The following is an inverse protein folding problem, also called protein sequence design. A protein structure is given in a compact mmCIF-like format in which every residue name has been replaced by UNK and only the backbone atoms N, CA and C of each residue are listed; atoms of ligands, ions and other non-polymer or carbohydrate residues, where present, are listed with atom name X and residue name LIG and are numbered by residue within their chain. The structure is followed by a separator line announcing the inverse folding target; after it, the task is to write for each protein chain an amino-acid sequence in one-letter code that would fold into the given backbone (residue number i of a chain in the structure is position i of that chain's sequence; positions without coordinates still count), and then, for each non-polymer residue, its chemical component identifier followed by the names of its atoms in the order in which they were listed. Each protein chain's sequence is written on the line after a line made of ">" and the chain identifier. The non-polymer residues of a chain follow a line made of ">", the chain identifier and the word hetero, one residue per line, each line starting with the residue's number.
data_IF_965915185171
#
_entry.id   IF_965915185171
#
_cell.length_a   1.000
_cell.length_b   1.000
_cell.length_c   1.000
_cell.angle_alpha   90.00
_cell.angle_beta   90.00
_cell.angle_gamma   90.00
#
_symmetry.space_group_name_H-M   'P 1'
#
loop_
_entity.id
_entity.type
_entity.pdbx_description
1 polymer ?
#
# COMPACT_ATOMS: atom_id res chain seq x y z
N UNK A 1 3.20 5.11 8.88
CA UNK A 1 3.55 3.72 8.68
C UNK A 1 3.65 3.16 10.12
N UNK A 2 5.24 3.23 10.48
CA UNK A 2 5.68 2.73 11.99
C UNK A 2 4.07 2.29 12.88
N UNK A 3 3.42 2.98 12.74
CA UNK A 3 2.27 3.41 13.85
C UNK A 3 1.34 1.79 13.51
N UNK A 4 1.04 2.25 12.20
CA UNK A 4 -0.34 1.08 11.42
C UNK A 4 0.36 0.05 11.55
N UNK A 5 2.01 -0.46 11.66
CA UNK A 5 2.10 -1.49 11.58
C UNK A 5 2.27 -1.99 13.43
N UNK A 6 2.72 -1.29 13.75
CA UNK A 6 2.54 -1.31 15.25
C UNK A 6 1.08 -1.89 15.94
N UNK A 7 -0.07 -1.07 15.24
CA UNK A 7 -1.12 -1.23 16.02
C UNK A 7 -1.71 -2.89 15.56
N UNK A 8 -1.06 -3.09 14.07
CA UNK A 8 -1.21 -4.33 13.42
C UNK A 8 -0.49 -5.75 14.43
N UNK A 9 0.31 -5.21 14.93
CA UNK A 9 1.17 -6.36 15.74
C UNK A 9 0.17 -6.48 16.62
N UNK A 10 -0.46 -5.71 17.58
CA UNK A 10 -1.27 -5.57 18.52
C UNK A 10 -2.75 -6.13 18.15
N UNK A 11 -3.21 -6.79 16.84
CA UNK A 11 -4.22 -7.06 16.13
C UNK A 11 -5.30 -5.94 15.91
N UNK A 12 -4.87 -4.77 16.20
CA UNK A 12 -5.84 -3.68 15.78
C UNK A 12 -5.66 -3.08 14.15
N UNK A 13 -7.12 -2.59 14.01
CA UNK A 13 -7.06 -2.47 12.44
C UNK A 13 -5.91 -1.13 12.05
N UNK A 14 -5.08 -0.70 12.15
CA UNK A 14 -4.05 0.20 12.12
C UNK A 14 -3.85 1.47 10.86
N UNK A 15 -4.52 0.71 9.74
CA UNK A 15 -4.88 1.72 8.38
C UNK A 15 -6.23 2.14 8.89
N UNK A 16 -7.17 2.01 9.72
CA UNK A 16 -8.37 2.38 9.94
C UNK A 16 -7.99 3.70 11.02
N UNK A 17 -7.14 3.15 12.23
CA UNK A 17 -7.28 3.95 13.55
C UNK A 17 -5.83 5.30 12.77
N UNK A 18 -4.86 4.97 12.06
CA UNK A 18 -4.32 6.21 11.66
C UNK A 18 -4.68 7.07 10.54
N UNK A 19 -5.95 6.04 9.26
CA UNK A 19 -6.43 6.99 8.49
C UNK A 19 -7.58 7.47 8.76
N UNK A 20 -8.22 7.49 10.52
CA UNK A 20 -9.53 8.45 10.87
C UNK A 20 -8.72 9.84 11.45
N UNK A 21 -7.52 9.51 11.56
CA UNK A 21 -6.56 10.61 12.23
C UNK A 21 -6.13 11.85 11.16
N UNK A 22 -5.37 10.95 10.44
CA UNK A 22 -4.61 11.64 9.35
C UNK A 22 -5.37 12.13 8.03
N UNK A 23 -6.53 11.13 7.40
CA UNK A 23 -7.69 11.27 6.85
C UNK A 23 -7.95 12.57 6.09
N UNK A 24 -8.54 13.85 7.05
CA UNK A 24 -8.41 14.93 6.96
C UNK A 24 -7.08 15.70 6.36
N UNK A 25 -6.45 15.30 6.57
CA UNK A 25 -5.14 15.90 6.13
C UNK A 25 -4.78 15.35 4.72
N UNK A 26 -4.74 14.11 4.45
CA UNK A 26 -4.44 13.34 3.26
C UNK A 26 -5.31 13.62 2.50
N UNK A 27 -6.65 13.72 2.67
CA UNK A 27 -7.48 14.45 1.68
C UNK A 27 -7.61 15.88 1.48
N UNK A 28 -6.96 17.02 2.38
CA UNK A 28 -6.92 18.09 1.48
C UNK A 28 -5.94 18.09 0.51
N UNK A 29 -4.47 17.45 0.95
CA UNK A 29 -3.58 17.59 -0.11
C UNK A 29 -4.03 16.82 -1.56
N UNK A 30 -4.74 15.97 -1.63
CA UNK A 30 -5.32 14.90 -2.44
C UNK A 30 -6.10 15.89 -3.12
N UNK A 31 -6.80 16.86 -2.39
CA UNK A 31 -8.30 17.82 -3.61
C UNK A 31 -6.84 19.06 -3.69
N UNK A 32 -6.11 19.70 -3.43
CA UNK A 32 -4.84 20.54 -4.20
C UNK A 32 -4.21 19.67 -5.33
N UNK A 33 -4.20 18.65 -5.35
CA UNK A 33 -3.61 18.19 -6.06
C UNK A 33 -5.03 17.61 -7.85
N UNK A 34 -6.11 17.43 -7.10
CA UNK A 34 -7.01 16.99 -8.11
C UNK A 34 -7.40 18.52 -8.61
N UNK A 35 -7.41 19.40 -8.07
CA UNK A 35 -7.88 20.71 -8.78
C UNK A 35 -6.22 21.33 -9.53
N UNK A 36 -5.36 21.43 -8.97
CA UNK A 36 -4.06 21.43 -10.33
C UNK A 36 -3.86 20.59 -11.16
N UNK A 37 -4.26 19.35 -11.37
CA UNK A 37 -4.20 18.15 -12.37
C UNK A 37 -5.91 18.47 -13.45
N UNK A 38 -7.02 19.35 -12.95
CA UNK A 38 -7.66 19.64 -13.40
C UNK A 38 -7.51 20.72 -14.21
N UNK A 39 -6.67 22.04 -13.82
CA UNK A 39 -6.14 23.37 -14.48
C UNK A 39 -4.98 22.92 -15.69
N UNK A 40 -4.47 21.85 -15.21
CA UNK A 40 -2.88 21.21 -16.20
C UNK A 40 -1.61 21.79 -15.87
N UNK A 41 -1.84 21.93 -14.52
CA UNK A 41 -0.93 22.80 -13.11
C UNK A 41 0.05 21.97 -12.66
N UNK A 42 1.36 21.77 -12.18
CA UNK A 42 2.38 20.93 -11.58
C UNK A 42 1.57 20.88 -10.39
N UNK A 43 1.49 19.67 -9.96
CA UNK A 43 1.31 19.08 -8.39
C UNK A 43 1.78 19.36 -7.11
N UNK A 44 1.53 19.91 -6.62
CA UNK A 44 1.76 20.50 -5.47
C UNK A 44 2.21 19.27 -4.62
N UNK A 45 1.59 18.18 -4.10
CA UNK A 45 1.49 17.10 -2.66
C UNK A 45 2.22 15.55 -3.49
N UNK A 46 2.93 15.09 -2.98
CA UNK A 46 3.27 13.80 -2.98
C UNK A 46 2.18 13.24 -1.80
N UNK A 47 2.25 13.68 -0.79
CA UNK A 47 1.67 12.63 0.17
C UNK A 47 0.34 12.98 0.63
N UNK A 48 -0.47 11.88 -0.21
CA UNK A 48 -2.02 12.25 -0.59
C UNK A 48 -2.87 11.07 -0.12
N UNK A 49 -3.81 10.99 0.34
CA UNK A 49 -4.77 9.44 0.61
C UNK A 49 -4.43 8.48 -0.39
N UNK A 50 -4.01 8.81 -1.50
CA UNK A 50 -3.83 7.57 -2.80
C UNK A 50 -2.42 7.46 -2.95
N UNK A 51 -1.27 7.97 -1.97
CA UNK A 51 -0.36 7.72 -1.94
C UNK A 51 0.00 6.53 -0.70
N UNK A 52 -1.04 6.43 0.32
CA UNK A 52 -0.69 5.55 0.82
C UNK A 52 -1.66 4.49 0.49
N UNK A 53 -2.81 4.58 -0.04
CA UNK A 53 -3.72 3.32 -0.36
C UNK A 53 -3.38 2.84 -1.39
N UNK A 54 -2.82 3.56 -2.56
CA UNK A 54 -2.46 2.55 -4.18
C UNK A 54 -1.23 2.60 -3.83
N UNK A 55 -0.09 3.19 -3.31
CA UNK A 55 1.83 3.11 -3.55
C UNK A 55 2.24 2.04 -2.36
N UNK A 56 1.45 2.63 -1.33
CA UNK A 56 2.24 1.97 0.01
C UNK A 56 1.74 0.89 0.54
N UNK A 57 -0.02 0.87 0.38
CA UNK A 57 -0.81 -0.73 1.26
C UNK A 57 -0.82 -1.75 -0.03
N UNK A 58 0.10 -2.26 -0.73
CA UNK A 58 0.01 -3.09 -1.88
C UNK A 58 -0.02 -4.29 -1.74
N UNK A 59 -1.22 -4.46 -1.43
CA UNK A 59 -1.77 -6.35 -0.92
C UNK A 59 -2.74 -6.30 0.49
N UNK A 60 -2.37 -5.24 0.75
CA UNK A 60 -3.40 -4.56 1.53
C UNK A 60 -2.68 -3.94 2.72
N UNK A 61 -2.33 -3.84 4.65
CA UNK A 61 -1.36 -3.52 5.10
C UNK A 61 0.24 -3.78 4.35
N UNK A 62 0.92 -3.01 3.58
CA UNK A 62 2.07 -2.88 3.48
C UNK A 62 2.23 -3.74 2.37
N UNK A 63 3.51 -4.89 2.11
CA UNK A 63 3.77 -5.11 0.61
C UNK A 63 2.83 -6.84 1.00
N UNK A 64 1.99 -6.75 1.15
CA UNK A 64 1.48 -8.49 1.75
C UNK A 64 0.95 -9.05 0.35
N UNK A 65 1.10 -8.32 -0.71
CA UNK A 65 1.13 -9.68 -1.99
C UNK A 65 2.34 -10.05 -2.60
N UNK A 66 3.41 -9.13 -1.93
CA UNK A 66 4.72 -10.05 -2.12
C UNK A 66 4.96 -11.32 -1.69
N UNK A 67 4.59 -10.83 -0.06
CA UNK A 67 4.83 -12.04 1.03
C UNK A 67 3.96 -13.14 0.20
N UNK A 68 2.32 -12.99 -0.18
CA UNK A 68 1.63 -13.64 -0.98
C UNK A 68 2.27 -15.10 -1.82
N UNK A 69 3.21 -14.08 -2.57
CA UNK A 69 4.04 -14.78 -3.68
C UNK A 69 4.69 -15.23 -3.83
N UNK A 70 5.13 -15.20 -2.27
CA UNK A 70 6.92 -15.38 -1.53
C UNK A 70 6.05 -16.92 -1.21
N UNK A 71 5.45 -17.21 -0.44
CA UNK A 71 4.98 -18.05 0.26
C UNK A 71 3.66 -19.18 -0.84
N UNK A 72 3.48 -18.53 -1.50
CA UNK A 72 3.38 -19.79 -2.82
C UNK A 72 4.60 -20.34 -3.54
N UNK A 73 5.67 -19.31 -3.82
CA UNK A 73 6.40 -19.85 -5.23
C UNK A 73 8.07 -20.62 -4.37
N UNK A 74 7.96 -19.82 -2.86
CA UNK A 74 8.98 -20.67 -2.27
C UNK A 74 9.16 -21.13 -0.73
N UNK A 75 7.83 -20.59 -0.61
CA UNK A 75 7.56 -22.00 0.93
C UNK A 75 8.02 -23.07 0.92
N UNK A 76 8.70 -23.89 1.85
CA UNK A 76 9.38 -25.48 2.10
C UNK A 76 7.89 -25.72 2.77
N UNK A 77 6.95 -25.38 3.61
CA UNK A 77 6.15 -25.92 4.21
C UNK A 77 4.99 -25.88 3.42
N UNK A 78 3.98 -27.32 3.66
CA UNK A 78 2.75 -27.17 2.73
C UNK A 78 1.81 -26.14 3.46
N UNK A 79 1.67 -26.18 4.91
CA UNK A 79 0.52 -24.87 5.60
C UNK A 79 0.77 -23.48 4.60
N UNK A 80 2.28 -23.07 5.00
CA UNK A 80 2.29 -21.72 4.31
C UNK A 80 2.06 -21.80 2.37
N UNK A 81 2.49 -22.94 1.97
CA UNK A 81 1.95 -22.91 0.58
C UNK A 81 0.36 -22.74 0.34
N UNK A 82 -0.48 -23.16 1.33
CA UNK A 82 -2.00 -23.47 1.56
C UNK A 82 -2.70 -22.16 1.75
N UNK A 83 -1.74 -21.08 2.81
CA UNK A 83 -2.42 -20.47 3.54
C UNK A 83 -1.90 -19.32 2.47
N UNK A 84 -0.61 -19.37 1.38
CA UNK A 84 -0.51 -18.20 0.33
C UNK A 84 -1.79 -18.60 -0.96
N UNK A 85 -2.20 -19.59 -1.23
CA UNK A 85 -3.00 -20.20 -2.50
C UNK A 85 -4.22 -19.42 -1.90
N UNK A 86 -4.93 -19.56 -0.77
CA UNK A 86 -5.72 -19.33 -0.39
C UNK A 86 -6.07 -17.72 -0.04
N UNK A 87 -4.80 -17.07 0.09
CA UNK A 87 -4.91 -15.53 0.27
C UNK A 87 -4.35 -14.80 -0.79
N UNK A 88 -3.85 -15.28 -2.13
CA UNK A 88 -3.85 -14.72 -3.33
C UNK A 88 -4.96 -13.71 -4.24
N UNK A 89 -6.12 -14.82 -4.22
CA UNK A 89 -7.52 -14.02 -4.37
C UNK A 89 -7.88 -12.61 -3.39
N UNK A 90 -7.65 -12.98 -2.62
CA UNK A 90 -8.16 -11.49 -1.54
C UNK A 90 -6.80 -10.45 -1.87
N UNK A 91 -5.95 -10.64 -1.81
CA UNK A 91 -4.35 -9.91 -1.39
C UNK A 91 -4.28 -9.36 -2.83
N UNK A 92 -4.76 -9.46 -4.24
CA UNK A 92 -5.08 -9.36 -5.32
C UNK A 92 -5.42 -7.78 -5.23
N UNK A 93 -6.47 -7.90 -4.45
CA UNK A 93 -7.75 -6.64 -4.44
C UNK A 93 -7.32 -5.86 -2.97
N UNK A 94 -6.10 -5.81 -2.50
CA UNK A 94 -6.03 -5.10 -1.51
C UNK A 94 -6.11 -5.77 -0.06
N UNK A 95 -6.73 -7.07 0.01
CA UNK A 95 -7.48 -7.64 1.37
C UNK A 95 -6.30 -8.56 2.10
N UNK A 96 -6.17 -8.37 3.18
CA UNK A 96 -4.71 -9.24 3.80
C UNK A 96 -5.21 -9.88 5.13
N UNK A 97 -6.47 -9.92 5.46
CA UNK A 97 -6.60 -10.40 6.62
C UNK A 97 -6.92 -12.01 6.87
N UNK A 98 -6.49 -12.77 5.81
CA UNK A 98 -6.27 -13.86 5.91
C UNK A 98 -4.67 -14.14 6.42
N UNK A 99 -3.67 -13.15 5.61
CA UNK A 99 -2.08 -13.15 6.14
C UNK A 99 -2.35 -12.72 7.55
N UNK A 100 -2.35 -11.56 7.83
CA UNK A 100 -2.45 -11.47 9.15
C UNK A 100 -3.15 -12.27 10.53
N UNK A 101 -3.93 -12.96 10.44
CA UNK A 101 -4.53 -13.81 10.96
C UNK A 101 -4.18 -15.03 10.82
N UNK A 102 -3.83 -15.54 9.58
CA UNK A 102 -3.60 -16.93 9.48
C UNK A 102 -1.55 -17.08 9.73
N UNK A 103 -1.47 -16.11 9.85
CA UNK A 103 0.09 -16.17 10.27
C UNK A 103 0.15 -15.53 11.82
N UNK A 104 1.15 -16.21 12.93
CA UNK A 104 1.30 -15.34 13.85
C UNK A 104 2.34 -14.26 13.96
N UNK A 105 1.78 -13.35 13.20
CA UNK A 105 2.67 -11.96 13.15
C UNK A 105 2.99 -11.42 13.98
N UNK A 106 1.53 -11.20 14.53
CA UNK A 106 0.89 -10.38 16.06
C UNK A 106 1.72 -10.42 17.35
N UNK A 107 2.74 -11.51 17.23
CA UNK A 107 3.51 -12.49 18.61
C UNK A 107 4.75 -12.58 17.75
N UNK A 108 5.18 -13.14 16.34
CA UNK A 108 6.55 -13.28 16.37
C UNK A 108 7.57 -12.27 15.38
N UNK A 109 8.19 -12.49 16.24
CA UNK A 109 9.08 -10.69 16.28
C UNK A 109 10.11 -10.63 14.57
N UNK A 110 10.84 -12.23 14.27
CA UNK A 110 11.05 -12.39 12.98
C UNK A 110 9.95 -12.13 11.56
N UNK A 111 8.74 -12.44 11.66
CA UNK A 111 7.96 -11.56 11.08
C UNK A 111 7.43 -10.13 11.21
N UNK A 112 7.17 -9.31 12.26
CA UNK A 112 7.54 -8.17 12.91
C UNK A 112 8.40 -7.44 12.52
N UNK A 113 9.85 -7.63 12.26
CA UNK A 113 10.35 -6.50 11.30
C UNK A 113 10.73 -6.76 10.29
N UNK A 114 10.45 -7.87 9.30
CA UNK A 114 9.86 -7.56 7.66
C UNK A 114 8.95 -6.70 7.87
N UNK A 115 7.91 -7.09 8.40
CA UNK A 115 6.40 -6.24 8.37
C UNK A 115 6.35 -4.73 8.65
N UNK A 116 7.23 -4.40 9.35
CA UNK A 116 7.45 -3.08 9.78
C UNK A 116 8.36 -2.21 8.88
N UNK A 117 9.75 -2.97 8.62
CA UNK A 117 10.70 -2.19 7.62
C UNK A 117 10.34 -2.26 6.21
N UNK A 118 9.16 -3.20 5.82
CA UNK A 118 8.68 -3.11 4.31
C UNK A 118 7.81 -1.94 3.60
N UNK A 119 7.37 -1.47 4.49
CA UNK A 119 6.33 -0.49 4.23
C UNK A 119 7.26 0.78 4.54
N UNK A 120 8.23 0.78 5.35
CA UNK A 120 8.74 2.52 5.33
C UNK A 120 9.88 1.98 3.98
N UNK A 121 11.08 1.27 3.87
CA UNK A 121 11.09 1.32 2.78
C UNK A 121 10.64 1.56 1.13
N UNK A 122 9.43 0.84 1.47
CA UNK A 122 8.41 1.05 0.06
C UNK A 122 8.24 2.71 0.01
N UNK A 123 7.69 3.56 1.50
CA UNK A 123 7.23 4.73 1.10
C UNK A 123 8.70 5.85 0.97
N UNK A 124 9.99 5.09 1.43
CA UNK A 124 11.49 6.17 1.18
C UNK A 124 11.25 5.47 -0.63
N UNK A 125 11.71 4.32 -1.28
CA UNK A 125 11.92 4.40 -2.33
C UNK A 125 10.35 4.91 -3.50
N UNK A 126 9.12 5.04 -3.07
CA UNK A 126 8.49 5.84 -4.03
C UNK A 126 8.16 7.40 -3.67
N UNK A 127 8.97 8.26 -2.33
CA UNK A 127 8.90 9.19 -2.59
C UNK A 127 9.81 9.70 -3.40
N UNK A 128 11.44 8.75 -2.91
CA UNK A 128 12.19 9.23 -4.05
C UNK A 128 11.69 9.30 -5.18
N UNK A 129 11.27 8.00 -6.06
CA UNK A 129 10.66 8.09 -6.97
C UNK A 129 9.84 9.19 -7.65
N UNK A 130 9.49 9.91 -7.00
CA UNK A 130 7.86 10.91 -7.10
C UNK A 130 8.70 12.49 -7.02
N UNK A 131 9.54 12.28 -6.19
CA UNK A 131 10.39 13.62 -5.59
C UNK A 131 11.52 14.09 -7.19
N UNK A 132 11.74 13.23 -7.78
CA UNK A 132 12.58 13.19 -8.69
C UNK A 132 12.18 12.83 -9.82
N UNK A 133 10.92 12.89 -10.44
CA UNK A 133 10.15 12.79 -11.54
C UNK A 133 10.09 11.29 -11.93
N UNK A 134 11.04 10.51 -11.79
CA UNK A 134 10.77 9.05 -12.47
C UNK A 134 9.44 8.60 -12.55
N UNK A 135 8.71 8.78 -11.09
CA UNK A 135 7.44 8.53 -10.84
C UNK A 135 6.44 9.26 -10.78
N UNK A 136 5.21 9.57 -12.12
CA UNK A 136 4.06 10.71 -11.76
C UNK A 136 3.68 10.38 -10.07
N UNK A 137 3.34 11.61 -9.79
CA UNK A 137 2.67 11.84 -8.38
C UNK A 137 0.85 11.58 -8.58
N UNK A 138 0.53 11.39 -7.14
CA UNK A 138 -0.73 11.30 -7.52
C UNK A 138 -2.00 12.35 -7.89
N UNK A 139 -2.26 12.11 -9.13
CA UNK A 139 -3.57 12.85 -9.92
C UNK A 139 -4.61 14.28 -8.66
N UNK A 140 -5.02 13.61 -7.69
CA UNK A 140 -6.00 13.35 -6.89
C UNK A 140 -7.14 12.62 -7.48
N UNK A 141 -6.92 11.99 -8.48
CA UNK A 141 -8.42 10.92 -8.67
C UNK A 141 -8.47 10.19 -7.61
N UNK A 142 -9.99 9.93 -6.95
CA UNK A 142 -9.75 9.15 -6.01
C UNK A 142 -10.15 7.68 -6.75
N UNK A 143 -9.51 6.32 -6.71
CA UNK A 143 -9.10 5.15 -6.48
C UNK A 143 -9.63 4.75 -5.66
N UNK A 144 -10.92 3.46 -6.21
CA UNK A 144 -10.64 2.20 -4.66
C UNK A 144 -9.75 1.68 -4.04
N UNK A 145 -9.19 1.67 -3.21
CA UNK A 145 -8.07 1.01 -2.51
C UNK A 145 -8.24 -0.46 -2.33
N UNK A 146 -9.34 -1.36 -3.14
CA UNK A 146 -9.17 -2.80 -3.38
C UNK A 146 -9.10 -2.61 -4.80
N UNK A 147 -8.69 -1.65 -5.47
CA UNK A 147 -8.24 -1.64 -7.02
C UNK A 147 -7.04 -2.59 -7.34
N UNK A 148 -6.45 -3.60 -7.89
CA UNK A 148 -5.73 -3.82 -8.54
C UNK A 148 -4.00 -3.23 -8.51
N UNK A 149 -2.91 -3.20 -7.85
CA UNK A 149 -1.88 -2.63 -7.86
C UNK A 149 -1.38 -1.78 -9.24
N UNK A 150 -1.46 -2.57 -10.21
CA UNK A 150 -0.77 -2.12 -11.64
C UNK A 150 -1.68 -1.33 -12.10
N UNK A 151 -3.56 -1.52 -12.13
CA UNK A 151 -4.52 -0.19 -13.04
C UNK A 151 -4.70 0.63 -11.73
N UNK A 152 -4.59 0.14 -10.28
CA UNK A 152 -4.75 1.23 -9.37
C UNK A 152 -3.50 2.70 -9.46
N UNK A 153 -2.17 2.02 -10.13
CA UNK A 153 -1.32 3.02 -9.88
C UNK A 153 -1.46 3.51 -11.25
N UNK A 154 -1.55 3.51 -12.03
CA UNK A 154 -2.00 3.66 -13.97
C UNK A 154 -3.16 5.14 -13.54
N UNK A 155 -4.36 4.43 -12.56
CA UNK A 155 -5.32 5.29 -12.58
C UNK A 155 -5.32 6.69 -11.85
N UNK A 156 -4.57 6.18 -10.58
CA UNK A 156 -4.04 7.07 -9.30
C UNK A 156 -3.20 8.48 -9.87
N UNK A 157 -2.37 8.33 -11.00
CA UNK A 157 -1.95 9.57 -11.52
C UNK A 157 -1.91 9.75 -12.90
N UNK A 158 -3.48 9.35 -13.21
CA UNK A 158 -4.21 10.55 -14.29
C UNK A 158 -3.56 9.94 -15.59
N UNK A 159 -3.32 8.46 -15.71
CA UNK A 159 -3.28 7.62 -17.09
C UNK A 159 -1.62 7.95 -17.32
N UNK A 160 -0.59 8.07 -16.32
CA UNK A 160 0.48 8.02 -16.29
C UNK A 160 1.49 6.26 -16.28
N UNK A 161 2.34 5.89 -17.28
CA UNK A 161 2.34 4.88 -17.15
C UNK A 161 3.10 4.49 -16.29
N UNK A 162 4.17 5.48 -16.22
CA UNK A 162 5.31 5.71 -14.70
C UNK A 162 5.21 5.00 -13.26
N UNK A 163 3.36 5.30 -12.82
CA UNK A 163 2.46 5.37 -11.70
C UNK A 163 2.42 3.30 -11.83
N UNK A 164 2.15 2.91 -12.85
CA UNK A 164 2.00 1.48 -12.89
C UNK A 164 2.97 0.21 -12.48
N UNK A 165 4.22 1.01 -13.21
CA UNK A 165 5.73 0.33 -12.37
C UNK A 165 6.28 0.16 -10.58
N UNK A 166 5.19 0.95 -9.96
CA UNK A 166 5.74 1.17 -8.41
C UNK A 166 4.76 0.04 -7.51
N UNK A 167 4.86 -1.03 -7.41
CA UNK A 167 4.62 -1.98 -6.47
C UNK A 167 5.63 -2.82 -6.20
#
# INVERSE_FOLDING_TARGET
>A
MGVQMLLWACGIHGATIVGGVMGPIWLGAMDENRLAFQAGEVLPNIFTAQFFEIFINVGGSGATLALVLTMILRARSKQMKQLGRLAIGPAIFNINEPIIFGMPIVMNPMLLIPFILTPIMMIITTYIGMSTGLVAKPAGITVPWTMPPIISGYLATGGKISGANVG
#
